data_IF_770130489501
#
_entry.id   IF_770130489501
#
_cell.length_a   1.000
_cell.length_b   1.000
_cell.length_c   1.000
_cell.angle_alpha   90.00
_cell.angle_beta   90.00
_cell.angle_gamma   90.00
#
_symmetry.space_group_name_H-M   'P 1'
#
loop_
_entity.id
_entity.type
_entity.pdbx_description
1 polymer ?
#
# COMPACT_ATOMS: atom_id res chain seq x y z
N UNK A 1 -17.91 -18.37 -30.40
CA UNK A 1 -17.09 -18.42 -29.68
C UNK A 1 -17.19 -17.11 -28.45
N UNK A 2 -17.90 -17.33 -27.76
CA UNK A 2 -18.18 -16.41 -26.45
C UNK A 2 -16.83 -15.70 -25.99
N UNK A 3 -16.79 -14.64 -26.03
CA UNK A 3 -15.71 -13.56 -25.50
C UNK A 3 -16.25 -13.73 -23.67
N UNK A 4 -16.06 -14.04 -22.93
CA UNK A 4 -15.93 -14.10 -21.25
C UNK A 4 -15.41 -13.36 -20.92
N UNK A 5 -15.81 -11.58 -21.30
CA UNK A 5 -15.20 -10.63 -20.10
C UNK A 5 -16.27 -10.81 -19.20
N UNK A 6 -15.45 -11.84 -18.29
CA UNK A 6 -15.83 -11.82 -16.79
C UNK A 6 -15.66 -10.58 -16.01
N UNK A 7 -16.50 -10.14 -15.98
CA UNK A 7 -16.54 -8.61 -14.51
C UNK A 7 -16.47 -9.00 -13.29
N UNK A 8 -15.13 -9.59 -13.09
CA UNK A 8 -14.55 -9.71 -11.48
C UNK A 8 -14.61 -8.26 -11.12
N UNK A 9 -15.54 -7.40 -10.98
CA UNK A 9 -15.72 -6.43 -10.04
C UNK A 9 -17.01 -6.23 -9.21
N UNK A 10 -17.71 -7.41 -8.93
CA UNK A 10 -18.43 -8.11 -7.93
C UNK A 10 -16.88 -8.16 -6.85
N UNK A 11 -15.97 -7.72 -6.32
CA UNK A 11 -14.92 -7.93 -5.38
C UNK A 11 -15.27 -6.76 -3.90
N UNK A 12 -15.70 -7.18 -3.41
CA UNK A 12 -16.07 -5.96 -2.33
C UNK A 12 -15.19 -5.38 -1.67
N UNK A 13 -15.96 -4.23 -1.24
CA UNK A 13 -15.34 -2.61 -1.20
C UNK A 13 -14.06 -3.39 -0.16
N UNK A 14 -12.74 -3.16 -0.76
CA UNK A 14 -12.04 -3.65 -0.35
C UNK A 14 -11.59 -2.35 1.04
N UNK A 15 -10.83 -2.96 2.50
CA UNK A 15 -11.42 -2.24 3.09
C UNK A 15 -10.27 -1.10 3.25
N UNK A 16 -9.22 -1.34 2.22
CA UNK A 16 -8.03 -0.59 1.58
C UNK A 16 -8.94 1.07 0.85
N UNK A 17 -10.27 0.83 0.53
CA UNK A 17 -11.01 2.17 -0.07
C UNK A 17 -11.43 2.94 0.99
N UNK A 18 -11.37 2.89 2.34
CA UNK A 18 -11.49 3.52 3.70
C UNK A 18 -10.38 4.38 4.02
N UNK A 19 -9.00 3.52 3.46
CA UNK A 19 -8.12 4.21 3.97
C UNK A 19 -7.45 5.28 3.12
N UNK A 20 -7.32 6.68 3.82
CA UNK A 20 -6.56 7.74 2.82
C UNK A 20 -4.70 7.83 3.19
N UNK A 21 -4.26 7.01 4.24
CA UNK A 21 -2.85 7.14 4.67
C UNK A 21 -2.52 6.03 5.64
N UNK A 22 -1.05 5.50 5.23
CA UNK A 22 -0.69 4.75 5.73
C UNK A 22 0.82 5.80 7.00
N UNK A 23 1.22 5.24 8.06
CA UNK A 23 2.37 5.49 9.33
C UNK A 23 2.81 4.02 9.22
N UNK A 24 4.23 3.93 9.05
CA UNK A 24 5.04 3.08 9.41
C UNK A 24 6.60 3.41 10.20
N UNK A 25 6.97 2.67 11.10
CA UNK A 25 8.37 3.10 11.44
C UNK A 25 9.32 1.69 10.66
N UNK A 26 11.00 1.62 10.14
CA UNK A 26 11.24 0.28 9.82
C UNK A 26 12.13 0.09 11.40
N UNK A 27 12.08 -1.40 12.10
CA UNK A 27 13.25 -1.47 12.63
C UNK A 27 14.40 -0.88 12.57
N UNK A 28 15.06 -0.63 13.23
CA UNK A 28 15.99 0.27 12.99
C UNK A 28 16.63 1.50 12.50
N UNK A 29 15.72 2.46 11.73
CA UNK A 29 15.85 3.72 11.72
C UNK A 29 14.87 4.57 12.65
N UNK A 30 15.04 5.07 13.33
CA UNK A 30 14.03 6.20 14.16
C UNK A 30 13.33 7.66 13.58
N UNK A 31 13.12 7.25 12.00
CA UNK A 31 11.94 7.80 11.04
C UNK A 31 10.83 7.15 10.68
N UNK A 32 9.56 7.90 11.35
CA UNK A 32 8.54 7.75 11.27
C UNK A 32 8.16 8.06 10.02
N UNK A 33 7.76 7.42 8.55
CA UNK A 33 7.37 7.25 7.12
C UNK A 33 5.60 7.28 7.06
N UNK A 34 4.97 8.56 6.61
CA UNK A 34 3.98 8.78 6.21
C UNK A 34 3.61 8.65 5.02
N UNK A 35 2.79 7.65 4.15
CA UNK A 35 2.55 8.16 3.23
C UNK A 35 1.20 7.81 2.26
N UNK A 36 0.42 8.62 1.29
CA UNK A 36 -0.80 8.44 0.82
C UNK A 36 -0.77 7.21 0.08
N UNK A 37 -2.20 6.78 0.58
CA UNK A 37 -2.67 5.42 -0.23
C UNK A 37 -3.20 5.69 -1.56
N UNK A 38 -2.21 5.03 -2.44
CA UNK A 38 -3.17 5.19 -3.87
C UNK A 38 -3.60 4.23 -4.61
N UNK A 39 -5.03 3.67 -5.02
CA UNK A 39 -5.40 2.62 -5.43
C UNK A 39 -5.43 2.86 -6.76
N UNK A 40 -4.36 1.84 -7.64
CA UNK A 40 -4.32 1.79 -8.90
C UNK A 40 -5.33 0.73 -9.05
N UNK A 41 -6.18 0.46 -10.01
CA UNK A 41 -7.26 0.04 -10.01
C UNK A 41 -7.55 -1.75 -10.44
N UNK A 42 -6.36 -1.69 -11.41
CA UNK A 42 -5.97 -3.27 -11.71
C UNK A 42 -4.78 -3.80 -11.12
N UNK A 43 -3.99 -3.03 -10.24
CA UNK A 43 -3.01 -3.76 -9.40
C UNK A 43 -2.89 -3.64 -8.11
N UNK A 44 -3.52 -2.93 -7.20
CA UNK A 44 -3.94 -3.29 -5.99
C UNK A 44 -3.81 -1.60 -5.32
N UNK A 45 -3.73 -1.38 -3.80
CA UNK A 45 -2.97 -0.82 -3.05
C UNK A 45 -1.16 -0.55 -3.60
N UNK A 46 -0.92 0.85 -3.64
CA UNK A 46 0.21 1.33 -3.83
C UNK A 46 0.90 2.36 -3.07
N UNK A 47 1.79 2.66 -2.08
CA UNK A 47 2.66 3.83 -1.73
C UNK A 47 3.63 4.28 -2.96
N UNK A 48 3.56 5.95 -2.98
CA UNK A 48 4.27 7.12 -4.13
C UNK A 48 5.49 6.77 -2.91
N UNK A 49 6.83 6.20 -3.64
CA UNK A 49 8.31 7.06 -2.54
C UNK A 49 9.06 7.75 -3.36
N UNK A 50 9.75 8.51 -3.00
CA UNK A 50 10.67 9.63 -3.89
C UNK A 50 11.72 8.15 -4.34
N UNK A 51 12.12 8.57 -5.49
CA UNK A 51 14.09 8.51 -5.96
C UNK A 51 14.84 8.92 -4.22
N UNK A 52 15.66 7.86 -4.55
CA UNK A 52 16.60 8.51 -3.45
C UNK A 52 15.97 8.40 -1.86
N UNK A 53 14.74 8.20 -1.50
CA UNK A 53 14.41 8.07 0.14
C UNK A 53 14.90 7.06 0.57
N UNK A 54 15.22 7.14 2.05
CA UNK A 54 15.96 6.07 2.42
C UNK A 54 15.15 4.90 3.11
N UNK A 55 14.20 5.01 2.89
CA UNK A 55 13.04 4.20 3.42
C UNK A 55 13.27 3.01 2.18
N UNK A 56 13.52 3.17 0.97
CA UNK A 56 14.09 2.38 0.10
C UNK A 56 15.17 1.13 -0.12
N UNK A 57 15.91 1.96 0.95
CA UNK A 57 17.15 0.87 1.29
C UNK A 57 16.45 0.13 2.18
N UNK A 58 15.34 0.30 3.14
CA UNK A 58 15.35 -0.44 4.48
C UNK A 58 14.02 -0.95 3.93
N UNK A 59 13.31 -1.41 3.07
CA UNK A 59 12.54 -2.13 2.62
C UNK A 59 12.78 -3.64 1.57
N UNK A 60 11.97 -4.54 1.55
CA UNK A 60 12.02 -5.10 0.52
C UNK A 60 11.13 -6.14 0.28
N UNK A 61 10.63 -6.44 -1.19
CA UNK A 61 9.72 -7.54 -1.21
C UNK A 61 9.61 -8.17 -0.17
N UNK A 62 8.54 -8.95 -0.06
CA UNK A 62 8.03 -10.34 1.40
C UNK A 62 8.57 -9.88 2.40
N UNK A 63 8.51 -8.02 2.77
CA UNK A 63 8.83 -7.39 4.53
C UNK A 63 7.02 -7.28 4.51
N UNK A 64 7.04 -8.37 5.81
CA UNK A 64 5.99 -7.50 6.54
C UNK A 64 5.82 -6.75 7.75
N UNK A 65 5.21 -5.43 7.55
CA UNK A 65 5.07 -4.43 8.06
C UNK A 65 3.95 -3.99 8.86
N UNK A 66 4.13 -3.76 10.40
CA UNK A 66 2.87 -3.44 10.87
C UNK A 66 3.07 -2.14 10.51
N UNK A 67 1.84 -1.48 9.90
CA UNK A 67 1.59 -0.12 9.97
C UNK A 67 0.31 0.41 10.12
N UNK A 68 -0.04 1.86 10.31
CA UNK A 68 -1.05 1.91 11.22
C UNK A 68 -1.88 3.02 10.02
N UNK A 69 -2.98 2.75 9.64
CA UNK A 69 -3.94 3.20 8.67
C UNK A 69 -4.42 3.87 9.15
N UNK A 70 -4.73 5.42 8.57
CA UNK A 70 -6.09 6.26 8.29
C UNK A 70 -6.90 6.40 7.61
N UNK A 71 -8.35 6.78 8.23
CA UNK A 71 -9.04 7.04 7.44
C UNK A 71 -9.12 8.46 6.68
N UNK A 72 -10.00 8.97 5.57
CA UNK A 72 -10.18 10.20 5.29
C UNK A 72 -11.36 11.06 6.64
N UNK A 73 -11.55 10.05 7.54
CA UNK A 73 -12.38 10.97 8.50
C UNK A 73 -12.08 10.78 10.08
N UNK A 74 -11.74 11.96 10.03
CA UNK A 74 -10.50 12.19 11.47
C UNK A 74 -11.17 11.90 12.75
N UNK A 75 -12.29 11.93 13.08
CA UNK A 75 -13.09 11.01 13.96
C UNK A 75 -12.63 9.66 14.17
N UNK A 76 -12.60 9.21 13.14
CA UNK A 76 -12.21 7.23 13.11
C UNK A 76 -11.11 7.12 13.83
N UNK A 77 -11.15 5.86 14.51
CA UNK A 77 -9.70 5.52 15.26
C UNK A 77 -8.94 4.98 13.56
N UNK A 78 -7.84 5.16 14.05
CA UNK A 78 -6.64 4.64 13.42
C UNK A 78 -6.45 3.48 14.17
N UNK A 79 -6.24 2.23 13.08
CA UNK A 79 -6.19 0.50 12.97
C UNK A 79 -4.54 0.38 12.85
N UNK A 80 -3.64 -0.59 13.21
CA UNK A 80 -2.96 -0.97 13.29
C UNK A 80 -2.65 -2.29 12.86
N UNK A 81 -2.52 -2.69 10.74
CA UNK A 81 -2.36 -3.81 10.21
C UNK A 81 -1.08 -4.28 9.78
N UNK A 82 -0.85 -5.52 10.04
CA UNK A 82 0.27 -6.11 9.04
C UNK A 82 -0.19 -6.11 8.07
N UNK A 83 0.95 -5.36 7.23
CA UNK A 83 1.42 -5.57 5.63
C UNK A 83 1.79 -5.96 5.22
N UNK A 84 2.12 -6.46 3.95
CA UNK A 84 3.31 -7.36 2.93
C UNK A 84 3.70 -6.38 1.65
N UNK A 85 4.66 -6.11 2.01
CA UNK A 85 5.37 -5.26 0.88
C UNK A 85 5.45 -6.26 -0.41
N UNK A 86 4.66 -6.43 -1.72
CA UNK A 86 4.16 -6.92 -2.81
C UNK A 86 5.33 -6.91 -3.72
N UNK A 87 5.27 -5.64 -4.19
CA UNK A 87 6.16 -5.44 -5.21
C UNK A 87 7.37 -3.66 -5.42
N UNK A 88 7.99 -3.68 -5.75
CA UNK A 88 8.65 -2.24 -5.68
C UNK A 88 8.99 -2.50 -7.30
N UNK A 89 8.58 -1.23 -7.84
CA UNK A 89 8.38 -0.67 -9.24
C UNK A 89 8.86 0.49 -9.37
N UNK A 90 10.02 0.87 -10.30
CA UNK A 90 10.09 2.38 -10.51
C UNK A 90 9.52 2.54 -11.77
N UNK A 91 8.72 3.85 -11.83
CA UNK A 91 8.11 4.44 -13.08
C UNK A 91 9.34 5.38 -13.16
N UNK A 92 9.68 5.01 -14.26
CA UNK A 92 10.80 5.94 -15.32
C UNK A 92 9.90 6.73 -16.92
N UNK A 93 8.72 6.70 -16.88
CA UNK A 93 8.39 7.02 -18.25
C UNK A 93 6.99 7.12 -18.11
N UNK A 94 5.86 6.78 -16.57
CA UNK A 94 4.64 7.19 -16.77
C UNK A 94 4.49 8.39 -16.00
N UNK A 95 2.97 8.49 -15.44
CA UNK A 95 2.51 9.89 -14.48
C UNK A 95 3.67 10.02 -13.41
N UNK A 96 4.40 9.08 -12.53
CA UNK A 96 5.10 9.19 -11.45
C UNK A 96 6.53 8.61 -11.61
N UNK A 97 7.12 9.65 -12.69
CA UNK A 97 8.21 9.84 -12.90
C UNK A 97 9.41 10.16 -12.04
N UNK A 98 10.21 9.60 -11.71
CA UNK A 98 11.17 9.35 -10.55
C UNK A 98 10.43 9.27 -9.54
N UNK A 99 9.83 8.53 -8.96
CA UNK A 99 8.95 7.70 -8.02
C UNK A 99 9.13 6.53 -7.84
N UNK A 100 8.87 5.51 -6.87
CA UNK A 100 8.77 3.97 -6.91
C UNK A 100 7.29 4.06 -6.25
N UNK A 101 6.75 2.60 -7.00
CA UNK A 101 5.22 2.24 -6.41
C UNK A 101 5.27 1.34 -5.87
N UNK A 102 5.32 1.11 -4.48
CA UNK A 102 5.25 0.18 -3.48
C UNK A 102 3.97 -0.93 -3.38
N UNK A 103 3.64 -1.63 -4.01
CA UNK A 103 2.50 -2.23 -3.91
C UNK A 103 2.59 -2.94 -2.20
N UNK A 104 1.53 -2.81 -2.09
CA UNK A 104 0.88 -3.32 -1.07
C UNK A 104 -0.36 -4.09 -0.74
N UNK A 105 -0.11 -5.75 0.44
CA UNK A 105 -1.44 -5.99 0.86
C UNK A 105 -1.61 -6.20 2.36
N UNK A 106 -2.38 -5.80 2.84
CA UNK A 106 -3.39 -5.80 3.96
C UNK A 106 -2.95 -7.40 4.37
N UNK A 107 -2.75 -7.95 5.77
CA UNK A 107 -2.65 -9.40 5.58
C UNK A 107 -3.94 -9.64 6.88
N UNK A 108 -5.32 -9.91 6.32
CA UNK A 108 -6.33 -10.19 7.22
C UNK A 108 -6.13 -10.98 8.33
N UNK A 109 -5.78 -10.70 9.80
CA UNK A 109 -5.67 -11.88 10.80
C UNK A 109 -6.61 -12.31 10.74
N UNK A 110 -6.23 -14.04 10.67
CA UNK A 110 -7.29 -15.17 10.81
C UNK A 110 -7.58 -15.42 11.85
N UNK A 111 -8.44 -14.20 12.49
CA UNK A 111 -9.24 -14.79 14.02
C UNK A 111 -10.61 -14.53 13.84
N UNK A 112 -11.00 -16.08 12.79
CA UNK A 112 -11.89 -16.60 13.60
C UNK A 112 -12.50 -17.23 14.41
#
# INVERSE_FOLDING_TARGET
MENDFTEKRSEHRTIADQFYSVEFSISDVPSLYQFKIWNISSKGICLLVKEGSDILKNIKVGDIVNMRYYTAEASKPTEYLKTEIKHITKDDEGRFKGHYLIGISILEDQYS
#
